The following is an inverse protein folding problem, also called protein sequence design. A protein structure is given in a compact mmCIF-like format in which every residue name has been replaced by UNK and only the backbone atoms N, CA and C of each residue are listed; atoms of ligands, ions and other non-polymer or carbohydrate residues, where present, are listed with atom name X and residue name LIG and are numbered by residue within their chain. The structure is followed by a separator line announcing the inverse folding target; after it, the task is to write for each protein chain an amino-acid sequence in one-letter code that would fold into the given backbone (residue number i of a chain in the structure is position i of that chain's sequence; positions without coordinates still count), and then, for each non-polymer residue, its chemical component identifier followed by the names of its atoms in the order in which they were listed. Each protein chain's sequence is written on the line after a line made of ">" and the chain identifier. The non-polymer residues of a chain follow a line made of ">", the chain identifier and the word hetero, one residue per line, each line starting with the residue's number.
data_IF_592790286758
#
_entry.id   IF_592790286758
#
_cell.length_a   1.000
_cell.length_b   1.000
_cell.length_c   1.000
_cell.angle_alpha   90.00
_cell.angle_beta   90.00
_cell.angle_gamma   90.00
#
_symmetry.space_group_name_H-M   'P 1'
#
loop_
_entity.id
_entity.type
_entity.pdbx_description
1 polymer ?
#
# COMPACT_ATOMS: atom_id res chain seq x y z
N UNK A 1 34.89 -20.10 -27.52
CA UNK A 1 33.60 -19.85 -26.34
C UNK A 1 33.36 -18.86 -26.45
N UNK A 2 31.84 -18.74 -26.96
CA UNK A 2 30.87 -17.34 -26.52
C UNK A 2 30.41 -17.46 -25.14
N UNK A 3 31.03 -16.39 -24.48
CA UNK A 3 30.30 -15.96 -22.91
C UNK A 3 29.14 -15.64 -23.34
N UNK A 4 28.61 -16.62 -22.11
CA UNK A 4 26.72 -16.49 -22.17
C UNK A 4 26.67 -14.86 -21.37
N UNK A 5 26.78 -13.69 -22.41
CA UNK A 5 26.27 -12.39 -21.53
C UNK A 5 24.94 -12.85 -20.48
N UNK A 6 24.95 -12.97 -19.29
CA UNK A 6 24.01 -12.72 -18.50
C UNK A 6 22.87 -11.42 -18.54
N UNK A 7 22.02 -11.37 -19.73
CA UNK A 7 20.68 -10.60 -19.00
C UNK A 7 20.47 -10.06 -18.00
N UNK A 8 21.22 -9.04 -17.40
CA UNK A 8 20.75 -8.45 -16.40
C UNK A 8 19.28 -8.03 -16.82
N UNK A 9 18.63 -8.42 -15.88
CA UNK A 9 16.79 -8.10 -15.62
C UNK A 9 16.98 -7.13 -14.72
N UNK A 10 16.25 -6.12 -15.39
CA UNK A 10 15.83 -4.93 -14.53
C UNK A 10 15.29 -5.15 -13.23
N UNK A 11 16.25 -4.30 -12.09
CA UNK A 11 15.92 -5.11 -10.63
C UNK A 11 16.11 -6.09 -10.10
N UNK A 12 16.76 -6.83 -10.64
CA UNK A 12 17.35 -8.28 -10.68
C UNK A 12 15.78 -9.14 -10.74
N UNK A 13 14.58 -8.96 -10.83
CA UNK A 13 13.48 -9.66 -11.24
C UNK A 13 13.47 -11.02 -11.84
N UNK A 14 12.78 -12.11 -11.79
CA UNK A 14 12.78 -13.42 -13.22
C UNK A 14 11.86 -12.43 -14.22
N UNK A 15 12.25 -13.14 -15.37
CA UNK A 15 11.23 -13.01 -16.52
C UNK A 15 10.06 -12.80 -16.44
N UNK A 16 9.23 -13.88 -15.92
CA UNK A 16 8.02 -13.88 -15.10
C UNK A 16 7.46 -12.85 -14.64
N UNK A 17 8.29 -12.42 -13.34
CA UNK A 17 7.47 -11.29 -12.72
C UNK A 17 7.38 -10.16 -13.56
N UNK A 18 8.74 -9.99 -14.40
CA UNK A 18 9.15 -8.49 -14.86
C UNK A 18 8.32 -8.25 -16.03
N UNK A 19 7.46 -9.47 -16.79
CA UNK A 19 6.40 -9.26 -17.59
C UNK A 19 5.04 -9.18 -17.07
N UNK A 20 4.94 -10.17 -15.90
CA UNK A 20 3.53 -9.54 -15.25
C UNK A 20 3.24 -7.95 -14.38
N UNK A 21 4.49 -7.39 -14.01
CA UNK A 21 4.79 -6.19 -13.45
C UNK A 21 4.40 -4.70 -14.73
N UNK A 22 5.34 -5.32 -15.76
CA UNK A 22 5.12 -4.59 -16.96
C UNK A 22 3.58 -4.60 -17.42
N UNK A 23 2.85 -5.60 -17.32
CA UNK A 23 1.42 -5.79 -17.57
C UNK A 23 0.30 -4.96 -17.10
N UNK A 24 1.13 -4.58 -15.94
CA UNK A 24 -0.28 -3.67 -15.12
C UNK A 24 0.94 -2.31 -15.37
N UNK A 25 0.27 -1.60 -16.58
CA UNK A 25 0.89 -0.22 -16.90
C UNK A 25 -0.18 0.73 -16.06
N UNK A 26 -1.13 0.75 -15.19
CA UNK A 26 -1.81 1.88 -15.12
C UNK A 26 -1.76 1.41 -13.61
N UNK A 27 -2.45 2.35 -12.90
CA UNK A 27 -2.83 2.60 -10.97
C UNK A 27 -3.97 1.71 -11.17
N UNK A 28 -4.76 2.33 -11.89
CA UNK A 28 -6.23 1.09 -12.15
C UNK A 28 -5.60 -0.85 -12.88
N UNK A 29 -5.21 -0.87 -13.35
CA UNK A 29 -4.61 -2.47 -13.38
C UNK A 29 -4.36 -2.64 -12.37
N UNK A 30 -3.32 -1.75 -11.68
CA UNK A 30 -2.37 -2.68 -10.56
C UNK A 30 -3.23 -2.83 -9.40
N UNK A 31 -4.27 -1.77 -9.07
CA UNK A 31 -5.55 -1.83 -8.27
C UNK A 31 -6.28 -3.25 -8.44
N UNK A 32 -6.59 -3.33 -9.52
CA UNK A 32 -7.78 -4.64 -9.99
C UNK A 32 -6.73 -6.02 -9.63
N UNK A 33 -5.52 -5.73 -10.07
CA UNK A 33 -4.42 -7.00 -9.74
C UNK A 33 -4.30 -7.47 -8.05
N UNK A 34 -3.87 -5.99 -7.54
CA UNK A 34 -3.81 -5.85 -5.57
C UNK A 34 -5.23 -6.37 -5.00
N UNK A 35 -6.48 -6.15 -5.66
CA UNK A 35 -7.79 -6.59 -4.98
C UNK A 35 -8.04 -8.21 -5.51
N UNK A 36 -7.59 -8.99 -6.38
CA UNK A 36 -7.44 -10.05 -6.37
C UNK A 36 -6.44 -11.00 -5.67
N UNK A 37 -5.88 -10.67 -4.98
CA UNK A 37 -4.82 -11.04 -4.08
C UNK A 37 -5.88 -11.72 -2.81
N UNK A 38 -5.56 -12.78 -2.58
CA UNK A 38 -6.23 -13.10 -1.30
C UNK A 38 -5.96 -12.28 -0.22
N UNK A 39 -7.01 -12.02 0.92
CA UNK A 39 -6.67 -11.17 1.86
C UNK A 39 -6.38 -11.93 2.98
N UNK A 40 -5.01 -12.11 3.45
CA UNK A 40 -4.29 -12.81 4.48
C UNK A 40 -4.33 -12.50 5.92
N UNK A 41 -4.24 -13.39 6.87
CA UNK A 41 -4.19 -12.39 8.24
C UNK A 41 -2.83 -12.71 9.18
N UNK A 42 -1.98 -13.25 8.04
CA UNK A 42 -0.76 -13.58 9.16
C UNK A 42 0.12 -13.07 9.31
N UNK A 43 1.11 -12.99 9.64
CA UNK A 43 2.27 -11.69 10.31
C UNK A 43 3.25 -12.31 9.52
N UNK A 44 2.83 -11.22 8.18
CA UNK A 44 4.06 -11.35 6.83
C UNK A 44 4.78 -9.91 6.66
N UNK A 45 5.74 -10.06 5.63
CA UNK A 45 6.31 -9.23 5.04
C UNK A 45 6.41 -9.13 3.63
N UNK A 46 5.53 -10.51 2.98
CA UNK A 46 6.46 -10.53 1.71
C UNK A 46 6.95 -9.59 0.82
N UNK A 47 8.08 -10.06 -0.10
CA UNK A 47 8.69 -9.09 -1.49
C UNK A 47 7.57 -9.74 -2.40
N UNK A 48 7.46 -8.61 -3.44
CA UNK A 48 6.61 -8.41 -4.76
C UNK A 48 6.64 -9.55 -5.23
N UNK A 49 7.97 -10.22 -5.26
CA UNK A 49 8.07 -11.48 -6.03
C UNK A 49 7.43 -12.52 -5.48
N UNK A 50 7.52 -12.59 -3.96
CA UNK A 50 6.91 -13.92 -3.04
C UNK A 50 5.53 -13.48 -3.39
N UNK A 51 4.82 -12.31 -3.22
CA UNK A 51 3.67 -12.11 -3.67
C UNK A 51 2.69 -12.46 -4.78
N UNK A 52 3.58 -12.24 -5.71
CA UNK A 52 3.45 -12.48 -7.07
C UNK A 52 3.09 -14.17 -7.31
N UNK A 53 3.98 -15.19 -6.46
CA UNK A 53 4.05 -16.34 -6.49
C UNK A 53 2.96 -16.86 -5.64
N UNK A 54 3.04 -16.36 -4.30
CA UNK A 54 1.55 -16.89 -3.10
C UNK A 54 0.48 -16.34 -3.52
N UNK A 55 -0.21 -15.29 -3.92
CA UNK A 55 -1.43 -14.39 -4.62
C UNK A 55 -1.84 -14.29 -2.98
N UNK A 56 -1.23 -14.10 -2.31
CA UNK A 56 -2.04 -13.57 -0.35
C UNK A 56 -1.06 -12.63 0.00
N UNK A 57 -1.73 -11.99 0.60
CA UNK A 57 -1.22 -11.05 1.38
C UNK A 57 -2.45 -9.63 2.21
N UNK A 58 -1.49 -8.89 2.79
CA UNK A 58 -2.46 -7.75 3.30
C UNK A 58 -1.77 -7.02 2.91
N UNK A 59 -2.27 -5.00 3.75
CA UNK A 59 -1.97 -4.05 3.48
C UNK A 59 -0.55 -3.72 2.70
N UNK A 60 0.49 -4.47 3.50
CA UNK A 60 2.03 -4.20 3.56
C UNK A 60 2.56 -4.67 1.90
N UNK A 61 2.22 -5.85 2.24
CA UNK A 61 2.40 -7.21 0.46
C UNK A 61 1.39 -6.14 -0.27
N UNK A 62 0.63 -5.83 -0.44
CA UNK A 62 -0.61 -5.03 -1.44
C UNK A 62 0.39 -3.70 -1.78
N UNK A 63 0.83 -3.12 -0.80
CA UNK A 63 1.56 -1.71 -1.43
C UNK A 63 2.87 -2.23 -2.17
N UNK A 64 3.53 -3.09 -1.60
CA UNK A 64 4.78 -3.26 -2.58
C UNK A 64 4.64 -3.93 -3.50
N UNK A 65 4.10 -4.48 -3.73
CA UNK A 65 3.89 -5.03 -4.85
C UNK A 65 3.14 -3.91 -6.17
N UNK A 66 2.38 -3.11 -5.56
CA UNK A 66 2.21 -2.10 -6.51
C UNK A 66 2.91 -0.77 -6.39
N UNK A 67 3.87 -0.72 -5.83
CA UNK A 67 4.98 -0.08 -5.68
C UNK A 67 6.21 -0.68 -6.46
N UNK A 68 6.22 -2.16 -6.54
CA UNK A 68 7.09 -2.95 -7.67
C UNK A 68 6.57 -2.54 -8.92
N UNK A 69 5.24 -2.74 -9.31
CA UNK A 69 4.96 -2.36 -10.84
C UNK A 69 4.57 -1.36 -11.28
N UNK A 70 4.06 -0.31 -10.00
CA UNK A 70 4.53 1.57 -10.32
C UNK A 70 6.15 1.84 -10.74
N UNK A 71 6.87 0.81 -10.54
CA UNK A 71 8.40 1.49 -10.48
C UNK A 71 8.83 0.50 -11.80
N UNK A 72 8.08 -0.45 -12.00
CA UNK A 72 8.33 -1.32 -13.50
C UNK A 72 7.97 -0.42 -14.61
N UNK A 73 6.71 0.20 -13.98
CA UNK A 73 6.37 1.23 -15.04
C UNK A 73 6.52 2.75 -15.31
N UNK A 74 7.99 3.22 -14.37
CA UNK A 74 8.49 4.38 -14.60
C UNK A 74 8.33 5.94 -13.51
N UNK A 75 7.54 4.88 -12.45
CA UNK A 75 7.03 5.79 -11.69
C UNK A 75 8.14 5.47 -10.24
N UNK A 76 8.25 6.66 -8.98
CA UNK A 76 9.03 6.12 -7.88
C UNK A 76 8.43 5.08 -6.79
N UNK A 77 8.75 4.16 -7.00
CA UNK A 77 8.63 3.56 -5.47
C UNK A 77 8.01 3.79 -4.38
N UNK A 78 6.84 4.71 -4.47
CA UNK A 78 7.05 5.35 -3.09
C UNK A 78 5.84 4.59 -2.36
N UNK A 79 5.95 4.43 -0.93
CA UNK A 79 4.64 4.20 -0.10
C UNK A 79 4.58 5.10 1.26
N UNK A 80 3.16 4.84 1.66
CA UNK A 80 3.13 5.90 2.41
C UNK A 80 2.06 5.54 3.92
N UNK A 81 2.41 5.34 5.50
CA UNK A 81 1.88 5.16 6.17
C UNK A 81 0.74 5.69 6.52
N UNK A 82 -0.48 4.86 7.08
CA UNK A 82 -1.73 5.96 7.44
C UNK A 82 -1.87 4.87 8.74
N UNK A 83 -2.02 6.11 10.08
CA UNK A 83 -1.24 5.75 11.24
C UNK A 83 -2.54 5.41 12.12
N UNK A 84 -3.04 4.78 12.67
CA UNK A 84 -4.61 4.25 13.22
C UNK A 84 -4.40 4.39 14.69
N UNK A 85 -5.31 4.46 15.64
CA UNK A 85 -5.05 4.34 16.66
C UNK A 85 -6.48 3.34 17.62
N UNK A 86 -5.71 2.25 17.79
CA UNK A 86 -6.90 1.20 18.47
C UNK A 86 -7.39 0.43 17.38
N UNK A 87 -6.77 0.45 16.36
CA UNK A 87 -7.10 -0.27 14.81
C UNK A 87 -5.45 -0.55 14.33
N UNK A 88 -5.56 -1.25 13.47
CA UNK A 88 -4.09 -1.61 12.44
C UNK A 88 -3.82 -0.40 12.01
N UNK A 89 -2.44 0.09 11.38
CA UNK A 89 -2.09 0.75 10.33
C UNK A 89 -2.14 0.35 9.00
N UNK A 90 -2.11 1.07 8.10
CA UNK A 90 -2.21 1.03 6.80
C UNK A 90 -1.44 1.47 5.73
N UNK A 91 -0.56 1.17 5.00
CA UNK A 91 0.46 0.90 3.80
C UNK A 91 -0.13 1.04 2.57
N UNK A 92 -0.03 2.45 1.97
CA UNK A 92 -0.73 2.62 0.64
C UNK A 92 0.60 3.00 -0.53
N UNK A 93 0.53 2.26 -1.86
CA UNK A 93 1.68 2.41 -2.55
C UNK A 93 1.12 4.17 -3.45
N UNK A 94 1.83 5.04 -3.43
CA UNK A 94 1.46 5.73 -4.14
C UNK A 94 1.99 6.42 -5.71
N UNK A 95 1.63 6.79 -6.72
CA UNK A 95 1.56 7.63 -7.62
C UNK A 95 1.39 9.02 -7.79
N UNK A 96 1.49 9.71 -9.07
CA UNK A 96 1.75 11.06 -9.43
C UNK A 96 1.54 11.39 -10.78
N UNK A 97 0.61 11.73 -11.04
CA UNK A 97 0.00 11.96 -12.39
C UNK A 97 -0.51 13.78 -12.62
N UNK A 98 0.21 14.33 -13.27
CA UNK A 98 -0.20 15.68 -13.75
C UNK A 98 -0.19 16.49 -12.73
N UNK A 99 0.78 16.29 -11.82
CA UNK A 99 1.00 16.79 -10.57
C UNK A 99 0.36 16.66 -9.02
N UNK A 100 -0.77 15.75 -9.26
CA UNK A 100 -1.47 15.19 -8.29
C UNK A 100 -1.35 13.68 -7.84
N UNK A 101 -1.19 13.60 -6.68
CA UNK A 101 -1.67 12.15 -6.49
C UNK A 101 -2.57 10.99 -5.90
N UNK A 102 -2.13 10.22 -6.29
CA UNK A 102 -3.22 8.60 -6.09
C UNK A 102 -2.74 7.84 -5.22
N UNK A 103 -3.36 6.38 -4.93
CA UNK A 103 -2.77 5.71 -4.47
C UNK A 103 -3.45 4.28 -4.87
N UNK A 104 -2.42 3.40 -4.58
CA UNK A 104 -3.30 2.14 -4.73
C UNK A 104 -2.99 1.06 -3.91
N UNK A 105 -3.61 0.37 -3.06
CA UNK A 105 -3.80 -0.14 -1.95
C UNK A 105 -5.12 -1.21 -2.23
N UNK A 106 -4.38 -2.33 -0.73
CA UNK A 106 -5.09 -3.47 -0.48
C UNK A 106 -5.64 -3.34 0.77
N UNK A 107 -7.20 -3.81 1.00
CA UNK A 107 -7.51 -3.67 2.31
C UNK A 107 -9.04 -4.47 2.35
N UNK A 108 -9.53 -5.47 3.44
CA UNK A 108 -11.05 -6.05 4.11
C UNK A 108 -11.81 -4.79 3.88
N UNK A 109 -11.60 -3.50 4.01
CA UNK A 109 -12.97 -2.41 3.81
C UNK A 109 -12.91 -1.67 2.65
N UNK A 110 -13.86 -2.01 2.32
CA UNK A 110 -14.12 -1.41 0.37
C UNK A 110 -14.01 0.19 0.62
N UNK A 111 -13.35 0.87 1.95
CA UNK A 111 -13.36 2.14 1.56
C UNK A 111 -12.05 2.47 1.68
N UNK A 112 -11.06 1.74 1.85
CA UNK A 112 -10.00 1.64 2.23
C UNK A 112 -8.40 1.62 0.80
N UNK A 113 -9.30 1.10 -0.31
CA UNK A 113 -8.62 0.86 -1.42
C UNK A 113 -7.83 1.92 -2.32
N UNK A 114 -8.47 2.22 -3.34
CA UNK A 114 -7.87 3.22 -4.84
C UNK A 114 -8.35 4.17 -4.34
N UNK A 115 -7.26 5.40 -4.81
CA UNK A 115 -7.50 6.67 -5.05
C UNK A 115 -6.79 7.29 -5.97
N UNK A 116 -7.99 7.24 -6.77
CA UNK A 116 -7.41 8.68 -8.33
C UNK A 116 -6.56 9.73 -7.47
N UNK A 117 -5.82 10.28 -9.06
CA UNK A 117 -4.97 11.28 -8.39
C UNK A 117 -5.75 12.58 -9.07
N UNK A 118 -6.04 13.29 -7.91
CA UNK A 118 -6.59 13.94 -7.92
C UNK A 118 -6.25 15.12 -6.50
N UNK A 119 -5.56 14.77 -5.57
CA UNK A 119 -4.97 15.15 -4.64
C UNK A 119 -3.89 16.19 -4.86
N UNK A 120 -4.07 17.37 -4.03
CA UNK A 120 -2.69 18.10 -4.45
C UNK A 120 -1.38 17.81 -3.56
N UNK A 121 -1.97 17.09 -2.07
CA UNK A 121 -0.96 16.98 -1.08
C UNK A 121 -1.20 15.51 -0.46
N UNK A 122 -0.29 15.12 0.04
CA UNK A 122 -0.36 14.19 0.64
C UNK A 122 -1.59 14.41 2.10
N UNK A 123 -1.42 15.15 2.51
CA UNK A 123 -2.39 15.26 3.54
C UNK A 123 -3.75 15.21 3.24
N UNK A 124 -4.08 15.48 1.63
CA UNK A 124 -5.19 15.77 1.40
C UNK A 124 -5.33 13.97 0.38
N UNK A 125 -4.94 13.41 0.13
CA UNK A 125 -4.74 12.43 -0.11
C UNK A 125 -5.20 11.22 1.22
N UNK A 126 -4.56 11.27 2.23
CA UNK A 126 -4.51 11.03 3.43
C UNK A 126 -6.23 11.07 3.69
N UNK A 127 -6.92 12.38 3.98
CA UNK A 127 -7.74 12.82 4.72
C UNK A 127 -8.79 12.13 3.85
N UNK A 128 -8.86 11.64 2.21
CA UNK A 128 -9.84 10.99 1.63
C UNK A 128 -9.71 9.51 2.25
N UNK A 129 -9.27 9.09 3.30
CA UNK A 129 -9.04 7.84 3.67
C UNK A 129 -10.22 7.61 5.03
N UNK A 130 -10.07 8.89 5.76
CA UNK A 130 -10.87 9.19 7.24
C UNK A 130 -12.34 8.93 7.24
N UNK A 131 -13.26 9.08 6.56
CA UNK A 131 -14.05 8.79 6.82
C UNK A 131 -14.34 6.98 6.45
N UNK A 132 -13.37 6.40 6.03
CA UNK A 132 -13.77 4.96 5.50
C UNK A 132 -12.81 4.04 6.37
N UNK A 133 -11.94 4.42 7.92
CA UNK A 133 -11.07 4.36 8.28
C UNK A 133 -11.30 4.20 9.71
N UNK A 134 -12.42 2.94 10.31
CA UNK A 134 -12.80 2.78 11.14
C UNK A 134 -12.24 1.45 11.86
N UNK A 135 -12.37 0.74 13.26
CA UNK A 135 -12.40 0.24 14.02
C UNK A 135 -13.91 -0.74 13.70
N UNK A 136 -13.85 -2.09 14.05
CA UNK A 136 -14.87 -2.78 14.76
C UNK A 136 -15.99 -1.81 15.41
N UNK A 137 -15.95 -1.64 16.15
CA UNK A 137 -16.54 -0.11 17.26
C UNK A 137 -17.23 0.29 16.92
N UNK A 138 -16.72 0.88 15.51
CA UNK A 138 -17.77 2.17 15.05
C UNK A 138 -16.47 3.10 15.02
N UNK A 139 -15.60 3.49 15.39
CA UNK A 139 -14.53 4.44 16.27
C UNK A 139 -14.04 4.78 14.83
N UNK A 140 -13.72 6.35 14.48
CA UNK A 140 -12.66 6.82 13.41
C UNK A 140 -11.86 6.65 14.07
N UNK A 141 -10.57 6.03 13.17
CA UNK A 141 -9.25 5.69 14.35
C UNK A 141 -7.68 6.51 13.22
N UNK A 142 -8.00 6.88 11.93
CA UNK A 142 -7.33 7.39 11.66
C UNK A 142 -6.58 9.13 12.15
N UNK A 143 -5.54 9.00 12.65
CA UNK A 143 -4.77 9.66 13.23
C UNK A 143 -3.60 10.30 12.29
N UNK A 144 -3.11 10.15 12.18
CA UNK A 144 -1.77 10.60 11.56
C UNK A 144 -1.51 9.82 10.08
N UNK A 145 -0.28 10.64 8.86
CA UNK A 145 0.30 10.00 7.84
C UNK A 145 1.92 10.39 8.40
N UNK A 146 2.45 9.44 7.40
CA UNK A 146 3.96 9.40 7.54
C UNK A 146 3.93 10.48 6.18
N UNK A 147 5.16 10.48 5.88
CA UNK A 147 6.08 11.30 4.53
C UNK A 147 5.89 10.17 4.03
N UNK A 148 5.81 10.16 2.48
CA UNK A 148 6.44 9.38 1.29
C UNK A 148 7.67 8.74 1.73
N UNK A 149 7.93 7.54 1.85
CA UNK A 149 8.70 7.11 1.94
C UNK A 149 9.22 6.28 0.36
N UNK A 150 10.60 6.12 -0.18
CA UNK A 150 10.90 5.73 -1.51
C UNK A 150 11.89 4.45 -0.83
N UNK A 151 11.60 3.11 -1.27
CA UNK A 151 11.53 1.99 -1.48
C UNK A 151 12.77 1.70 -2.27
N UNK A 152 13.27 2.28 -3.01
CA UNK A 152 14.45 2.64 -3.77
C UNK A 152 15.53 2.30 -3.33
N UNK A 153 15.50 3.29 -1.66
CA UNK A 153 16.87 3.04 -0.57
C UNK A 153 17.00 1.65 -0.29
N UNK A 154 16.02 0.79 -0.43
CA UNK A 154 15.78 -0.80 -0.08
C UNK A 154 16.74 -1.86 -1.38
N UNK A 155 17.43 -1.14 -2.18
CA UNK A 155 17.57 -2.08 -3.79
C UNK A 155 18.80 -3.03 -3.19
N UNK A 156 19.43 -2.46 -2.18
CA UNK A 156 20.58 -2.99 -1.64
C UNK A 156 20.03 -4.51 -1.03
N UNK A 157 18.88 -4.60 -0.71
CA UNK A 157 18.39 -5.62 -0.19
C UNK A 157 17.26 -6.68 -0.93
N UNK A 158 17.28 -6.12 -1.85
CA UNK A 158 17.18 -6.55 -3.19
C UNK A 158 15.20 -6.83 -3.17
N UNK A 159 14.86 -5.84 -2.25
CA UNK A 159 13.07 -5.83 -1.51
C UNK A 159 12.35 -6.49 -2.60
N UNK A 160 12.52 -6.18 -3.90
CA UNK A 160 11.39 -6.55 -5.29
C UNK A 160 11.84 -8.30 -5.67
N UNK A 161 12.94 -8.81 -4.94
CA UNK A 161 13.03 -10.11 -5.27
C UNK A 161 13.85 -10.89 -4.18
N UNK A 162 13.32 -10.40 -2.95
CA UNK A 162 14.27 -11.32 -1.61
C UNK A 162 13.17 -12.38 -0.99
N UNK A 163 13.53 -13.70 -0.69
CA UNK A 163 12.67 -14.86 -0.09
C UNK A 163 12.26 -14.35 1.39
N UNK A 164 13.16 -14.01 2.03
CA UNK A 164 13.10 -13.53 3.74
C UNK A 164 11.85 -12.30 3.38
N UNK A 165 11.16 -11.95 4.86
CA UNK A 165 10.10 -10.87 4.85
C UNK A 165 10.95 -9.71 4.97
N UNK A 166 10.48 -9.05 4.77
CA UNK A 166 11.04 -7.39 4.39
C UNK A 166 10.49 -6.52 5.71
N UNK A 167 11.17 -6.91 7.24
CA UNK A 167 10.21 -6.14 8.28
C UNK A 167 10.92 -5.37 8.44
N UNK A 168 12.13 -4.67 7.77
CA UNK A 168 13.20 -3.56 7.17
C UNK A 168 11.72 -2.31 7.04
N UNK A 169 10.77 -3.33 5.97
CA UNK A 169 9.94 -2.10 5.51
C UNK A 169 9.29 -1.70 6.52
N UNK A 170 8.57 -1.65 7.32
CA UNK A 170 7.44 -1.63 8.63
C UNK A 170 8.40 -0.65 9.21
N UNK A 171 9.35 -0.86 9.70
CA UNK A 171 10.66 -0.06 10.35
C UNK A 171 11.04 0.96 10.11
N UNK A 172 11.02 1.10 8.34
CA UNK A 172 11.41 2.31 7.98
C UNK A 172 10.21 2.89 7.46
N UNK A 173 8.84 2.77 7.76
CA UNK A 173 7.66 3.30 8.05
C UNK A 173 7.34 3.75 9.02
N UNK A 174 7.86 3.40 9.91
CA UNK A 174 7.37 3.71 11.42
C UNK A 174 8.56 4.83 12.35
N UNK A 175 9.77 4.71 11.64
CA UNK A 175 10.70 5.54 11.54
C UNK A 175 10.28 6.85 10.48
N UNK A 176 9.26 7.10 9.58
CA UNK A 176 9.38 8.04 9.03
C UNK A 176 8.71 8.98 9.95
N UNK A 177 8.73 10.02 9.68
CA UNK A 177 8.37 11.66 10.02
C UNK A 177 6.81 11.56 9.74
N UNK A 178 5.90 11.40 10.61
CA UNK A 178 4.54 11.49 10.47
C UNK A 178 3.99 12.66 10.95
N UNK A 179 2.50 13.07 10.50
CA UNK A 179 2.07 14.53 10.59
C UNK A 179 0.50 13.87 11.01
N UNK A 180 -0.02 15.02 12.02
CA UNK A 180 -1.45 14.38 12.80
C UNK A 180 -2.34 15.22 11.37
N UNK A 181 -3.11 14.51 11.15
CA UNK A 181 -3.89 15.23 10.00
C UNK A 181 -4.99 15.76 10.66
N UNK A 182 -5.27 16.17 12.21
CA UNK A 182 -6.16 16.88 12.76
C UNK A 182 -5.50 16.89 14.50
N UNK A 183 -5.56 18.20 15.03
CA UNK A 183 -5.85 18.21 16.73
C UNK A 183 -6.52 16.97 17.21
N UNK A 184 -5.94 16.26 18.38
CA UNK A 184 -6.67 15.49 19.43
C UNK A 184 -7.84 16.08 19.89
N UNK A 185 -8.18 17.45 20.16
CA UNK A 185 -9.01 17.78 20.79
C UNK A 185 -10.49 17.77 19.85
N UNK A 186 -9.92 17.33 18.50
CA UNK A 186 -11.20 16.85 17.21
C UNK A 186 -11.14 15.98 17.52
N UNK A 187 -10.31 14.90 17.64
CA UNK A 187 -10.19 13.50 17.75
C UNK A 187 -11.02 13.12 18.71
N UNK A 188 -11.18 13.75 19.76
CA UNK A 188 -12.02 13.26 21.21
C UNK A 188 -13.43 13.16 21.03
N UNK A 189 -13.54 14.35 19.83
CA UNK A 189 -15.29 14.71 20.03
C UNK A 189 -15.74 14.37 18.91
N UNK A 190 -14.89 13.40 18.09
CA UNK A 190 -15.69 12.74 16.55
C UNK A 190 -16.71 11.69 16.86
N UNK A 191 -17.94 11.47 16.44
CA UNK A 191 -18.94 10.95 16.67
C UNK A 191 -18.34 9.46 16.10
N UNK A 192 -18.96 8.46 16.40
CA UNK A 192 -19.16 6.99 16.12
C UNK A 192 -19.61 7.32 14.64
N UNK A 193 -19.32 6.25 13.62
CA UNK A 193 -19.46 5.97 12.41
C UNK A 193 -21.67 5.52 12.90
N UNK A 194 -22.30 6.17 11.87
CA UNK A 194 -23.46 5.70 11.44
C UNK A 194 -23.34 4.10 11.20
N UNK A 195 -24.57 3.37 11.75
CA UNK A 195 -25.34 2.38 11.21
C UNK A 195 -25.15 1.99 9.55
N UNK A 196 -25.00 2.45 8.24
CA UNK A 196 -25.52 2.56 6.91
C UNK A 196 -23.81 2.83 6.53
N UNK A 197 -23.11 3.71 7.15
CA UNK A 197 -21.83 4.22 6.82
C UNK A 197 -20.68 2.52 6.99
N UNK A 198 -21.13 1.84 8.62
CA UNK A 198 -20.63 1.02 8.74
C UNK A 198 -20.34 -0.31 8.08
N UNK A 199 -21.98 -1.02 7.83
CA UNK A 199 -22.19 -2.16 7.13
C UNK A 199 -21.82 -1.62 5.52
N UNK A 200 -22.32 -0.66 4.74
CA UNK A 200 -21.35 -0.26 3.43
C UNK A 200 -19.76 -0.50 3.68
N UNK A 201 -18.87 0.08 4.42
CA UNK A 201 -17.23 0.01 4.00
C UNK A 201 -17.15 -1.53 4.62
N UNK A 202 -17.78 -2.42 5.21
CA UNK A 202 -17.49 -3.98 5.80
C UNK A 202 -18.09 -4.67 4.23
N UNK A 203 -19.00 -4.29 3.16
CA UNK A 203 -19.03 -5.03 2.10
C UNK A 203 -18.07 -5.83 1.72
N UNK A 204 -17.78 -6.73 1.41
CA UNK A 204 -16.76 -7.74 0.43
C UNK A 204 -15.75 -8.27 1.80
N UNK A 205 -15.64 -7.67 2.70
CA UNK A 205 -14.80 -8.21 4.13
C UNK A 205 -14.54 -9.91 4.31
N UNK A 206 -13.05 -10.17 4.19
CA UNK A 206 -12.96 -12.00 4.19
C UNK A 206 -13.14 -11.81 5.95
N UNK A 207 -13.94 -12.50 6.42
CA UNK A 207 -14.03 -13.03 8.11
C UNK A 207 -12.72 -13.29 8.39
N UNK A 208 -12.52 -13.75 9.61
CA UNK A 208 -11.63 -14.36 10.54
C UNK A 208 -12.13 -15.76 10.74
#
# INVERSE_FOLDING_TARGET
>A
MPSTNGSRTAFGLAPGDLRTLRSLNTPARIQRFVDDIQYDYADTARSPHRTLRERRGHCLEGALIAAAALRVNGHPPLVMDLEGVRDDDHVVALYREHGLWGSVAKSNFAGLRFRAPVYRTLRELALSYFEHYYNLRGERTLRAYSRAVNLARLDRLNWMTAEEDLWCVPELLMAARHYPLFPDKVARKLPRLDRRSFEAGMHGRVAH
#
